data_IF_432413810247
#
_entry.id   IF_432413810247
#
_cell.length_a   1.000
_cell.length_b   1.000
_cell.length_c   1.000
_cell.angle_alpha   90.00
_cell.angle_beta   90.00
_cell.angle_gamma   90.00
#
_symmetry.space_group_name_H-M   'P 1'
#
loop_
_entity.id
_entity.type
_entity.pdbx_description
1 polymer ?
#
# COMPACT_ATOMS: atom_id res chain seq x y z
N UNK A 1 -6.88 13.64 -0.42
CA UNK A 1 -5.90 13.39 -0.54
C UNK A 1 -4.59 14.53 -1.85
N UNK A 2 -3.49 14.30 -1.16
CA UNK A 2 -2.97 14.89 -2.53
C UNK A 2 -1.54 14.13 -3.17
N UNK A 3 -2.15 13.95 -4.13
CA UNK A 3 -1.52 13.68 -5.22
C UNK A 3 0.21 13.55 -5.15
N UNK A 4 0.03 14.26 -5.57
CA UNK A 4 1.28 15.53 -5.37
C UNK A 4 2.30 14.76 -4.14
N UNK A 5 1.36 15.11 -3.31
CA UNK A 5 2.19 14.19 -1.87
C UNK A 5 2.89 12.63 -1.83
N UNK A 6 2.00 11.69 -2.52
CA UNK A 6 1.71 10.58 -2.66
C UNK A 6 3.23 10.30 -4.04
N UNK A 7 2.76 11.19 -4.91
CA UNK A 7 4.24 10.82 -6.14
C UNK A 7 5.71 11.16 -5.47
N UNK A 8 5.27 12.35 -4.37
CA UNK A 8 6.41 12.74 -3.73
C UNK A 8 7.32 12.13 -2.92
N UNK A 9 6.56 10.78 -2.01
CA UNK A 9 6.43 9.89 -1.28
C UNK A 9 6.69 8.16 -2.17
N UNK A 10 7.09 8.43 -3.27
CA UNK A 10 7.23 7.44 -4.16
C UNK A 10 6.18 6.67 -4.84
N UNK A 11 4.79 6.97 -4.57
CA UNK A 11 4.07 6.24 -5.30
C UNK A 11 3.91 6.82 -6.49
N UNK A 12 3.78 5.43 -7.29
CA UNK A 12 3.57 5.32 -9.11
C UNK A 12 2.52 5.94 -9.44
N UNK A 13 2.06 6.08 -10.76
CA UNK A 13 1.14 5.75 -11.53
C UNK A 13 0.92 3.88 -12.31
N UNK A 14 -0.64 3.45 -12.03
CA UNK A 14 -0.38 2.32 -12.38
C UNK A 14 -1.18 1.71 -12.73
N UNK A 15 -1.56 1.03 -14.22
CA UNK A 15 -2.58 0.78 -15.30
C UNK A 15 -2.77 -0.74 -15.02
N UNK A 16 -3.79 -1.18 -15.21
CA UNK A 16 -4.05 -3.03 -15.28
C UNK A 16 -4.52 -2.55 -16.52
N UNK A 17 -4.69 -3.79 -17.36
CA UNK A 17 -5.30 -4.43 -18.53
C UNK A 17 -7.02 -4.12 -18.56
N UNK A 18 -7.33 -4.97 -17.50
CA UNK A 18 -9.01 -5.11 -17.13
C UNK A 18 -9.70 -4.12 -16.01
N UNK A 19 -8.88 -3.04 -15.56
CA UNK A 19 -9.40 -2.15 -15.03
C UNK A 19 -9.90 -0.46 -15.36
N UNK A 20 -10.62 -0.01 -15.68
CA UNK A 20 -10.33 1.73 -15.66
C UNK A 20 -9.78 2.32 -14.79
N UNK A 21 -9.18 3.67 -14.89
CA UNK A 21 -8.49 4.43 -14.28
C UNK A 21 -7.09 4.45 -13.87
N UNK A 22 -6.21 5.25 -13.18
CA UNK A 22 -5.41 5.35 -12.86
C UNK A 22 -5.19 5.06 -11.64
N UNK A 23 -4.09 3.46 -11.09
CA UNK A 23 -4.21 3.49 -9.40
C UNK A 23 -2.77 4.49 -8.99
N UNK A 24 -2.42 4.69 -7.72
CA UNK A 24 -1.33 5.13 -7.60
C UNK A 24 -0.85 3.68 -6.68
N UNK A 25 0.51 3.39 -7.19
CA UNK A 25 0.83 2.31 -5.91
C UNK A 25 2.30 2.73 -5.55
N UNK A 26 2.79 2.10 -4.37
CA UNK A 26 3.77 2.38 -4.10
C UNK A 26 4.15 0.79 -3.04
N UNK A 27 5.46 0.12 -3.73
CA UNK A 27 6.01 -1.37 -3.76
C UNK A 27 7.11 -1.11 -1.92
N UNK A 28 6.67 -1.14 -0.91
CA UNK A 28 7.50 -1.22 -0.03
C UNK A 28 8.39 -2.50 0.74
N UNK A 29 9.10 -2.84 1.51
CA UNK A 29 9.25 -3.93 1.93
C UNK A 29 8.10 -4.20 3.23
N UNK A 30 7.44 -4.91 4.11
CA UNK A 30 6.57 -4.92 4.98
C UNK A 30 7.77 -4.68 6.39
N UNK A 31 8.93 -4.63 6.46
CA UNK A 31 9.66 -4.37 8.04
C UNK A 31 10.00 -3.06 7.69
N UNK A 32 9.84 -2.55 6.08
CA UNK A 32 10.09 -0.92 6.07
C UNK A 32 8.75 -0.09 6.13
N UNK A 33 7.55 -0.73 6.31
CA UNK A 33 6.25 -0.25 6.86
C UNK A 33 5.82 -0.30 8.83
N UNK A 34 5.82 0.69 9.34
CA UNK A 34 5.89 0.08 10.87
C UNK A 34 4.69 -0.51 11.23
N UNK A 35 3.42 -0.03 10.66
CA UNK A 35 2.07 -1.01 10.92
C UNK A 35 2.51 -2.39 10.37
N UNK A 36 2.71 -2.65 9.40
CA UNK A 36 2.53 -3.80 8.89
C UNK A 36 3.69 -4.90 9.24
N UNK A 37 5.22 -4.50 9.65
CA UNK A 37 6.26 -5.22 9.98
C UNK A 37 6.23 -5.28 11.78
N UNK A 38 5.06 -4.56 12.26
CA UNK A 38 4.80 -4.78 13.11
C UNK A 38 3.45 -6.19 13.45
N UNK A 39 2.28 -6.19 12.83
CA UNK A 39 1.51 -6.81 12.80
C UNK A 39 1.49 -8.19 11.86
N UNK A 40 1.95 -8.45 10.71
CA UNK A 40 1.73 -9.37 9.34
C UNK A 40 2.90 -10.15 9.39
N UNK A 41 3.89 -9.81 9.92
CA UNK A 41 5.30 -10.91 9.78
C UNK A 41 5.28 -12.06 10.67
N UNK A 42 4.94 -12.77 10.25
CA UNK A 42 4.91 -14.23 10.73
C UNK A 42 5.98 -15.11 10.82
N UNK A 43 7.15 -14.69 9.77
CA UNK A 43 8.23 -15.39 9.38
C UNK A 43 7.66 -17.00 8.72
N UNK A 44 6.44 -17.64 8.41
CA UNK A 44 6.12 -18.57 7.43
C UNK A 44 5.75 -18.07 6.18
N UNK A 45 4.82 -16.95 6.23
CA UNK A 45 3.88 -16.86 5.14
C UNK A 45 4.22 -15.23 4.80
N UNK A 46 4.37 -14.30 5.31
CA UNK A 46 4.81 -13.05 5.65
C UNK A 46 6.09 -12.63 6.00
N UNK A 47 7.59 -12.30 5.30
CA UNK A 47 8.64 -12.24 6.01
C UNK A 47 8.53 -10.69 6.18
N UNK A 48 9.38 -9.91 6.34
CA UNK A 48 9.85 -8.96 6.81
C UNK A 48 10.10 -8.16 5.27
N UNK A 49 11.54 -8.63 4.80
CA UNK A 49 11.75 -8.20 3.05
C UNK A 49 10.56 -8.97 1.93
N UNK A 50 9.36 -9.64 2.59
CA UNK A 50 8.13 -9.26 1.57
C UNK A 50 7.68 -8.30 1.11
N UNK A 51 7.68 -8.17 -0.56
CA UNK A 51 6.71 -7.02 -0.71
C UNK A 51 5.14 -7.05 -0.19
N UNK A 52 5.42 -5.90 -0.30
CA UNK A 52 4.34 -4.93 0.10
C UNK A 52 3.42 -3.97 -0.94
N UNK A 53 2.66 -3.88 -1.65
CA UNK A 53 2.00 -3.13 -2.26
C UNK A 53 0.93 -1.83 -1.58
N UNK A 54 1.31 -1.25 -1.29
CA UNK A 54 -0.12 0.23 -0.80
C UNK A 54 -0.72 0.36 -2.44
N UNK A 55 -1.75 0.81 -2.88
CA UNK A 55 -2.57 1.31 -3.50
C UNK A 55 -3.53 2.33 -3.40
N UNK A 56 -4.13 3.23 -4.18
CA UNK A 56 -4.76 4.02 -4.09
C UNK A 56 -5.43 3.71 -5.20
N UNK A 57 -6.75 3.37 -5.04
CA UNK A 57 -7.76 3.14 -6.29
C UNK A 57 -8.43 4.65 -7.13
N UNK A 58 -8.44 4.66 -8.65
CA UNK A 58 -8.90 5.68 -9.26
C UNK A 58 -10.41 6.37 -8.73
N UNK A 59 -11.37 5.96 -7.91
CA UNK A 59 -12.47 6.19 -6.92
C UNK A 59 -11.80 6.74 -5.62
N UNK A 60 -10.66 6.86 -5.40
CA UNK A 60 -9.87 6.92 -3.70
C UNK A 60 -10.03 6.36 -2.70
N UNK A 61 -10.84 4.68 -3.45
CA UNK A 61 -10.51 3.82 -2.27
C UNK A 61 -8.96 3.59 -1.67
N UNK A 62 -8.45 2.71 -1.35
CA UNK A 62 -7.08 2.12 -0.49
C UNK A 62 -7.23 0.70 -0.14
N UNK A 63 -5.80 0.20 -0.33
CA UNK A 63 -5.71 -0.99 -0.15
C UNK A 63 -4.21 -1.16 0.20
N UNK A 64 -3.61 -2.20 1.13
CA UNK A 64 -3.04 -2.73 1.02
C UNK A 64 -2.55 -4.46 0.39
N UNK A 65 -1.93 -4.73 -0.35
CA UNK A 65 -1.54 -6.16 -1.02
C UNK A 65 -0.28 -6.74 -0.51
N UNK A 66 0.05 -7.58 0.27
CA UNK A 66 1.44 -8.49 0.07
C UNK A 66 0.89 -9.84 -0.60
N UNK A 67 1.53 -9.99 -1.89
CA UNK A 67 1.76 -11.15 -2.43
C UNK A 67 1.87 -12.23 -2.09
N UNK A 68 2.90 -12.42 -1.21
CA UNK A 68 3.91 -13.68 -1.04
C UNK A 68 3.02 -14.38 0.83
N UNK A 69 2.17 -13.85 0.99
CA UNK A 69 1.28 -13.99 1.98
C UNK A 69 -0.34 -14.59 1.17
N UNK A 70 -0.81 -13.82 0.20
CA UNK A 70 -1.32 -13.58 -0.32
C UNK A 70 -2.68 -12.96 0.64
N UNK A 71 -2.16 -11.92 0.84
CA UNK A 71 -3.11 -11.60 2.48
C UNK A 71 -3.46 -10.05 1.66
N UNK A 72 -4.30 -9.26 2.05
CA UNK A 72 -5.25 -8.19 1.31
C UNK A 72 -5.76 -7.67 2.09
N UNK A 73 -5.44 -6.33 2.58
CA UNK A 73 -6.51 -5.50 3.78
C UNK A 73 -6.98 -3.82 2.87
N UNK A 74 -8.06 -4.43 2.82
CA UNK A 74 -9.07 -3.29 2.75
C UNK A 74 -9.79 -3.91 1.22
N UNK A 75 -10.56 -3.07 0.33
CA UNK A 75 -10.40 -1.78 0.29
C UNK A 75 -11.01 -0.97 1.09
N UNK A 76 -10.54 0.24 1.58
CA UNK A 76 -11.11 1.49 2.25
C UNK A 76 -11.60 2.24 1.70
N UNK A 77 -13.04 2.88 1.94
CA UNK A 77 -13.13 4.50 1.36
C UNK A 77 -11.83 5.09 1.44
N UNK A 78 -11.85 6.26 1.00
CA UNK A 78 -10.74 7.52 1.14
C UNK A 78 -11.05 8.07 2.05
N UNK A 79 -12.02 8.65 2.62
CA UNK A 79 -12.42 9.11 3.99
C UNK A 79 -12.53 8.44 5.39
N UNK A 80 -12.40 7.10 5.57
CA UNK A 80 -11.53 6.17 6.39
C UNK A 80 -10.40 6.38 7.05
N UNK A 81 -10.45 5.93 8.38
CA UNK A 81 -9.25 6.59 9.23
C UNK A 81 -8.41 5.39 8.67
N UNK A 82 -8.81 3.76 8.24
CA UNK A 82 -8.09 3.03 8.01
C UNK A 82 -7.33 3.10 6.90
N UNK A 83 -8.15 3.62 5.86
CA UNK A 83 -7.21 4.34 3.95
C UNK A 83 -5.97 5.17 4.90
N UNK A 84 -6.37 6.29 5.52
CA UNK A 84 -5.62 7.23 6.33
C UNK A 84 -4.37 6.71 6.39
N UNK A 85 -4.39 5.50 7.55
CA UNK A 85 -3.59 4.77 8.36
C UNK A 85 -2.95 4.02 7.23
N UNK A 86 -3.42 3.21 6.19
CA UNK A 86 -2.75 3.02 5.32
C UNK A 86 -1.44 3.87 4.40
N UNK A 87 -2.19 4.75 3.90
CA UNK A 87 -1.30 5.65 3.23
C UNK A 87 -0.02 6.85 3.88
N UNK A 88 -0.36 6.70 5.36
CA UNK A 88 0.83 7.57 6.17
C UNK A 88 1.81 6.22 6.54
N UNK A 89 1.37 5.24 6.51
CA UNK A 89 2.38 3.67 6.67
C UNK A 89 3.41 4.22 5.22
N UNK A 90 2.73 3.87 4.35
CA UNK A 90 3.24 3.84 2.99
C UNK A 90 4.39 5.21 2.63
N UNK A 91 3.74 6.19 3.25
CA UNK A 91 4.14 7.79 2.92
C UNK A 91 6.01 7.54 4.13
N UNK A 92 5.46 7.38 5.48
CA UNK A 92 6.66 6.98 6.05
C UNK A 92 7.45 6.18 5.64
N UNK A 93 7.59 4.63 5.28
CA UNK A 93 8.51 4.07 4.70
C UNK A 93 9.34 4.70 3.66
N UNK A 94 10.65 4.29 3.98
CA UNK A 94 11.44 4.77 2.34
C UNK A 94 11.36 3.53 1.48
N UNK A 95 11.50 3.78 0.61
CA UNK A 95 11.51 3.16 -0.36
C UNK A 95 12.06 2.17 -0.60
N UNK A 96 12.21 1.07 -0.71
CA UNK A 96 13.49 0.01 -0.92
C UNK A 96 14.05 -0.43 -2.10
#
# INVERSE_FOLDING_TARGET
>A
MDIEKLKAAGFVETTYPDQEGVFLTKRTRVDALPRAGANFVDNDFICGDSEAITEMFPDGGVQLHIPDGDYVEGPYAASSVEAAALLNDAIAASSA
#
